data_IF_170267693267
#
_entry.id   IF_170267693267
#
_cell.length_a   1.000
_cell.length_b   1.000
_cell.length_c   1.000
_cell.angle_alpha   90.00
_cell.angle_beta   90.00
_cell.angle_gamma   90.00
#
_symmetry.space_group_name_H-M   'P 1'
#
loop_
_entity.id
_entity.type
_entity.pdbx_description
1 polymer ?
#
# COMPACT_ATOMS: atom_id res chain seq x y z
N UNK A 1 67.79 -21.90 -6.67
CA UNK A 1 66.79 -22.13 -6.05
C UNK A 1 65.89 -20.99 -7.12
N UNK A 2 64.65 -21.23 -7.75
CA UNK A 2 63.57 -20.39 -8.45
C UNK A 2 62.80 -20.13 -8.40
N UNK A 3 62.32 -18.90 -8.49
CA UNK A 3 61.63 -18.32 -7.35
C UNK A 3 60.33 -18.12 -8.28
N UNK A 4 59.09 -18.82 -7.75
CA UNK A 4 57.73 -19.02 -8.64
C UNK A 4 57.37 -18.30 -8.32
N UNK A 5 56.86 -17.14 -8.94
CA UNK A 5 55.52 -15.98 -8.80
C UNK A 5 54.28 -16.70 -8.72
N UNK A 6 53.72 -16.73 -8.12
CA UNK A 6 52.05 -17.26 -8.18
C UNK A 6 51.17 -15.91 -8.70
N UNK A 7 50.74 -15.61 -9.39
CA UNK A 7 49.67 -14.71 -10.18
C UNK A 7 48.55 -15.15 -9.87
N UNK A 8 47.53 -14.55 -8.78
CA UNK A 8 45.53 -15.16 -8.31
C UNK A 8 45.22 -14.28 -9.14
N UNK A 9 44.84 -14.39 -10.15
CA UNK A 9 43.16 -14.21 -11.16
C UNK A 9 41.99 -14.06 -10.25
N UNK A 10 41.86 -12.78 -9.88
CA UNK A 10 40.30 -12.72 -9.13
C UNK A 10 39.25 -12.00 -9.76
N UNK A 11 38.77 -13.51 -10.85
CA UNK A 11 37.90 -12.99 -11.66
C UNK A 11 36.40 -12.80 -10.86
N UNK A 12 35.75 -11.31 -11.09
CA UNK A 12 35.10 -10.74 -11.13
C UNK A 12 33.83 -11.27 -11.67
N UNK A 13 32.60 -12.20 -11.03
CA UNK A 13 31.56 -12.27 -11.73
C UNK A 13 30.69 -10.74 -11.40
N UNK A 14 30.62 -10.04 -12.69
CA UNK A 14 29.26 -9.40 -12.14
C UNK A 14 28.15 -10.18 -12.32
N UNK A 15 27.58 -10.19 -11.63
CA UNK A 15 26.11 -10.62 -11.69
C UNK A 15 24.78 -9.96 -11.95
N UNK A 16 24.34 -9.50 -13.20
CA UNK A 16 23.42 -8.54 -13.51
C UNK A 16 22.14 -9.40 -12.60
N UNK A 17 22.02 -8.64 -11.26
CA UNK A 17 20.42 -8.96 -10.37
C UNK A 17 19.60 -7.99 -11.77
N UNK A 18 19.13 -8.44 -12.77
CA UNK A 18 17.61 -8.43 -13.17
C UNK A 18 16.19 -7.61 -12.22
N UNK A 19 16.18 -6.70 -11.77
CA UNK A 19 15.08 -6.34 -11.29
C UNK A 19 14.03 -5.78 -11.94
N UNK A 20 13.14 -6.88 -11.86
CA UNK A 20 11.52 -6.69 -12.17
C UNK A 20 10.67 -5.56 -11.88
N UNK A 21 9.77 -5.01 -12.35
CA UNK A 21 8.55 -3.63 -11.63
C UNK A 21 7.58 -3.87 -12.10
N UNK A 22 6.74 -3.39 -11.28
CA UNK A 22 5.26 -3.59 -11.70
C UNK A 22 5.32 -3.27 -13.35
N UNK A 23 4.35 -3.96 -14.00
CA UNK A 23 3.70 -4.31 -15.13
C UNK A 23 2.69 -3.76 -15.55
N UNK A 24 1.32 -3.86 -14.75
CA UNK A 24 0.33 -3.56 -14.88
C UNK A 24 -0.75 -3.29 -13.78
N UNK A 25 -0.99 -1.86 -13.44
CA UNK A 25 -1.94 -1.55 -12.39
C UNK A 25 -3.58 -2.28 -13.17
N UNK A 26 -3.77 -3.58 -11.99
CA UNK A 26 -5.24 -4.34 -12.69
C UNK A 26 -6.61 -3.48 -11.80
N UNK A 27 -6.14 -3.07 -10.90
CA UNK A 27 -7.46 -2.43 -10.10
C UNK A 27 -6.63 -1.21 -9.21
N UNK A 28 -7.80 -0.16 -8.85
CA UNK A 28 -7.45 0.63 -7.83
C UNK A 28 -8.97 1.08 -7.50
N UNK A 29 -9.27 1.01 -6.30
CA UNK A 29 -10.27 1.38 -5.28
C UNK A 29 -9.96 2.42 -4.28
N UNK A 30 -9.58 3.47 -3.69
CA UNK A 30 -9.26 4.01 -3.15
C UNK A 30 -10.11 4.49 -1.75
N UNK A 31 -10.01 3.99 -0.91
CA UNK A 31 -11.06 4.80 0.47
C UNK A 31 -10.63 6.70 0.74
N UNK A 32 -11.62 7.02 1.09
CA UNK A 32 -11.68 8.70 1.68
C UNK A 32 -10.36 9.25 2.11
N UNK A 33 -10.21 10.17 1.30
CA UNK A 33 -9.12 11.18 1.85
C UNK A 33 -8.72 12.38 1.46
N UNK A 34 -7.62 12.74 1.77
CA UNK A 34 -7.07 13.97 1.23
C UNK A 34 -5.91 14.10 0.24
N UNK A 35 -5.78 13.30 -0.30
CA UNK A 35 -4.88 12.86 -1.48
C UNK A 35 -5.85 12.89 -2.48
N UNK A 36 -7.13 12.02 -2.52
CA UNK A 36 -7.76 11.36 -3.34
C UNK A 36 -9.05 12.55 -3.96
N UNK A 37 -8.80 12.35 -5.47
CA UNK A 37 -9.63 13.05 -6.52
C UNK A 37 -8.48 14.21 -6.84
N UNK A 38 -6.91 13.92 -6.52
CA UNK A 38 -5.94 15.01 -7.10
C UNK A 38 -5.29 13.90 -8.16
N UNK A 39 -4.85 15.01 -8.85
CA UNK A 39 -4.00 14.25 -10.08
C UNK A 39 -2.79 14.14 -10.26
N UNK A 40 -2.16 14.15 -8.85
CA UNK A 40 -0.78 13.90 -7.86
C UNK A 40 -0.63 12.48 -7.71
N UNK A 41 -1.53 12.11 -6.97
CA UNK A 41 -1.46 10.97 -5.78
C UNK A 41 -2.86 10.29 -6.00
N UNK A 42 -4.05 10.63 -6.25
CA UNK A 42 -5.00 10.09 -6.19
C UNK A 42 -6.47 10.03 -7.16
N UNK A 43 -5.66 9.59 -8.17
CA UNK A 43 -6.43 9.47 -9.33
C UNK A 43 -6.29 8.08 -10.18
N UNK A 44 -6.86 7.56 -10.93
CA UNK A 44 -6.18 6.11 -11.93
C UNK A 44 -5.31 6.59 -12.55
N UNK A 45 -4.83 7.95 -12.94
CA UNK A 45 -3.78 8.28 -14.09
C UNK A 45 -2.71 8.16 -12.90
N UNK A 46 -2.57 8.81 -11.72
CA UNK A 46 -1.48 8.45 -10.25
C UNK A 46 -1.34 7.10 -10.08
N UNK A 47 -2.32 5.90 -10.09
CA UNK A 47 -2.22 5.14 -9.80
C UNK A 47 -1.31 3.92 -11.30
N UNK A 48 -1.34 4.79 -12.59
CA UNK A 48 -0.44 4.56 -13.68
C UNK A 48 1.25 4.61 -13.57
N UNK A 49 1.53 5.72 -12.80
CA UNK A 49 2.68 5.97 -12.55
C UNK A 49 3.94 5.15 -12.00
N UNK A 50 3.51 4.26 -10.79
CA UNK A 50 4.22 2.76 -10.68
C UNK A 50 4.44 2.24 -11.31
N UNK A 51 4.06 2.15 -12.21
CA UNK A 51 4.52 0.71 -13.41
C UNK A 51 5.85 1.48 -13.90
N UNK A 52 6.83 -0.08 -14.29
CA UNK A 52 7.80 -0.04 -14.44
C UNK A 52 9.51 0.61 -14.29
N UNK A 53 8.77 1.49 -12.92
CA UNK A 53 10.15 2.10 -12.11
C UNK A 53 9.63 2.07 -11.06
N UNK A 54 10.74 2.75 -9.87
CA UNK A 54 10.59 2.76 -8.52
C UNK A 54 10.13 4.48 -8.28
N UNK A 55 9.94 4.54 -9.86
CA UNK A 55 8.69 6.05 -9.73
C UNK A 55 7.90 6.10 -8.67
N UNK A 56 6.87 7.41 -9.08
CA UNK A 56 5.77 7.45 -8.79
C UNK A 56 4.96 7.11 -7.39
N UNK A 57 3.83 7.50 -7.21
CA UNK A 57 2.99 7.87 -5.99
C UNK A 57 1.65 7.69 -6.12
N UNK A 58 1.18 6.46 -5.36
CA UNK A 58 -0.19 6.63 -5.13
C UNK A 58 -1.05 6.55 -3.54
N UNK A 59 -2.28 7.39 -3.31
CA UNK A 59 -2.54 6.90 -2.12
C UNK A 59 -3.82 6.63 -2.36
N UNK A 60 -3.74 5.67 -0.73
CA UNK A 60 -4.86 4.50 -1.08
C UNK A 60 -5.73 4.98 -0.02
N UNK A 61 -6.09 6.54 0.40
CA UNK A 61 -6.80 7.24 1.07
C UNK A 61 -7.11 6.11 2.63
N UNK A 62 -7.95 6.40 3.66
CA UNK A 62 -7.96 6.05 4.82
C UNK A 62 -8.52 4.05 4.84
N UNK A 63 -8.74 3.46 5.69
CA UNK A 63 -8.72 2.16 5.77
C UNK A 63 -9.33 1.52 4.52
N UNK A 64 -9.04 0.55 4.02
CA UNK A 64 -9.55 -0.48 3.07
C UNK A 64 -9.09 -0.42 1.66
N UNK A 65 -8.76 0.90 1.53
CA UNK A 65 -8.13 1.45 -0.06
C UNK A 65 -6.94 0.44 -0.36
N UNK A 66 -7.52 0.56 -1.52
CA UNK A 66 -6.27 -0.54 -2.18
C UNK A 66 -6.21 -0.39 -3.49
N UNK A 67 -4.65 -1.32 -4.41
CA UNK A 67 -4.50 -1.21 -5.60
C UNK A 67 -3.55 -2.67 -5.57
N UNK A 68 -4.49 -3.51 -7.01
CA UNK A 68 -3.59 -4.47 -7.26
C UNK A 68 -3.12 -4.79 -8.38
N UNK A 69 -1.80 -5.14 -8.56
CA UNK A 69 -1.02 -4.69 -9.77
C UNK A 69 -0.31 -6.75 -9.52
N UNK A 70 -0.10 -6.20 -11.00
CA UNK A 70 1.00 -7.49 -11.67
C UNK A 70 2.37 -7.30 -11.96
N UNK A 71 3.50 -8.28 -11.92
CA UNK A 71 4.59 -8.15 -12.40
C UNK A 71 4.44 -9.10 -13.78
N UNK A 72 5.58 -8.82 -14.74
CA UNK A 72 5.59 -9.85 -15.58
C UNK A 72 5.76 -11.08 -15.29
N UNK A 73 7.00 -11.69 -14.03
CA UNK A 73 7.06 -12.79 -14.22
C UNK A 73 6.96 -13.03 -12.31
N UNK A 74 6.53 -14.22 -12.29
CA UNK A 74 6.52 -14.81 -10.66
C UNK A 74 8.09 -14.09 -9.93
N UNK A 75 7.10 -14.00 -8.88
CA UNK A 75 8.31 -13.35 -8.04
C UNK A 75 8.50 -14.36 -7.07
N UNK A 76 10.04 -15.08 -7.31
CA UNK A 76 10.36 -16.30 -6.33
C UNK A 76 10.97 -16.31 -5.53
N UNK A 77 10.28 -17.26 -4.35
CA UNK A 77 10.66 -17.36 -2.95
C UNK A 77 11.98 -17.99 -3.20
N UNK A 78 13.30 -17.07 -2.89
CA UNK A 78 14.66 -17.95 -3.38
C UNK A 78 15.08 -17.59 -1.97
N UNK A 79 15.77 -18.77 -1.69
CA UNK A 79 16.52 -18.80 -0.03
C UNK A 79 17.79 -18.14 0.26
N UNK A 80 18.29 -17.82 -1.24
CA UNK A 80 19.91 -17.25 -1.61
C UNK A 80 19.36 -15.52 -1.35
N UNK A 81 18.08 -14.88 -1.41
CA UNK A 81 18.03 -13.28 -0.99
C UNK A 81 18.36 -12.96 0.17
N UNK A 82 18.79 -12.09 0.44
CA UNK A 82 19.35 -11.55 1.10
C UNK A 82 17.91 -11.19 2.21
N UNK A 83 18.22 -11.43 3.60
CA UNK A 83 17.53 -11.38 4.46
C UNK A 83 16.28 -12.11 4.13
N UNK A 84 15.69 -12.86 2.68
CA UNK A 84 14.73 -13.13 2.37
C UNK A 84 13.68 -12.70 1.84
N UNK A 85 14.07 -11.44 1.46
CA UNK A 85 13.22 -10.57 0.70
C UNK A 85 13.61 -10.58 -0.71
N UNK A 86 12.03 -11.19 -0.97
CA UNK A 86 11.76 -11.71 -2.30
C UNK A 86 11.43 -10.14 -3.43
N UNK A 87 10.84 -9.56 -2.69
CA UNK A 87 10.42 -8.25 -2.81
C UNK A 87 10.08 -7.04 -1.96
N UNK A 88 10.14 -5.79 -2.29
CA UNK A 88 10.30 -4.50 -1.41
C UNK A 88 9.12 -3.72 -2.26
N UNK A 89 7.99 -2.85 -1.38
CA UNK A 89 7.17 -2.36 -1.75
C UNK A 89 7.55 -0.57 -1.24
N UNK A 90 7.89 0.26 -2.27
CA UNK A 90 8.58 1.57 -1.47
C UNK A 90 7.20 2.49 -1.10
N UNK A 91 7.27 3.01 0.31
CA UNK A 91 6.26 4.31 0.42
C UNK A 91 6.71 5.43 0.68
N UNK A 92 6.19 6.60 1.02
CA UNK A 92 6.63 7.59 1.39
C UNK A 92 6.40 7.89 3.17
N UNK A 93 7.01 6.94 3.51
CA UNK A 93 7.11 6.86 5.02
C UNK A 93 8.26 8.03 6.25
N UNK A 94 7.71 8.55 7.01
CA UNK A 94 9.44 8.98 7.72
C UNK A 94 8.69 8.07 8.99
N UNK A 95 9.86 8.28 9.95
CA UNK A 95 10.06 7.36 11.70
C UNK A 95 8.95 7.96 12.77
N UNK A 96 8.17 9.21 12.32
CA UNK A 96 6.94 9.48 12.42
C UNK A 96 5.52 9.56 11.65
N UNK A 97 5.67 9.32 10.82
CA UNK A 97 4.57 9.25 9.75
C UNK A 97 4.60 8.22 9.10
N UNK A 98 4.73 7.00 9.71
CA UNK A 98 3.81 5.66 9.04
C UNK A 98 2.51 5.13 8.85
N UNK A 99 1.87 4.81 7.43
CA UNK A 99 0.80 4.71 6.87
C UNK A 99 0.77 3.42 6.63
N UNK A 100 0.86 2.39 7.50
CA UNK A 100 1.35 0.74 7.52
C UNK A 100 0.26 -0.42 6.31
N UNK A 101 -0.10 -0.42 5.25
CA UNK A 101 -0.78 -0.84 4.45
C UNK A 101 -0.14 -2.62 4.46
N UNK A 102 -0.98 -3.23 4.54
CA UNK A 102 -0.88 -5.07 4.25
C UNK A 102 -0.78 -5.35 3.23
N UNK A 103 -0.19 -6.36 3.05
CA UNK A 103 0.36 -6.61 1.35
C UNK A 103 0.04 -8.10 1.77
N UNK A 104 -0.79 -8.47 0.59
CA UNK A 104 -1.32 -9.61 -0.21
C UNK A 104 -0.99 -10.06 -1.14
N UNK A 105 -0.55 -11.62 -1.48
CA UNK A 105 0.32 -12.23 -2.72
C UNK A 105 -0.92 -12.85 -3.06
N UNK A 106 -0.73 -13.03 -4.88
CA UNK A 106 -1.64 -13.97 -5.62
C UNK A 106 -0.79 -14.88 -6.78
N UNK A 107 -0.54 -16.06 -6.28
CA UNK A 107 -0.32 -16.92 -7.60
C UNK A 107 -1.34 -17.06 -8.89
N UNK A 108 -1.31 -16.70 -9.90
CA UNK A 108 -2.14 -16.86 -11.06
C UNK A 108 -1.80 -18.33 -11.46
N UNK A 109 -2.63 -18.96 -10.56
CA UNK A 109 -2.74 -20.86 -10.76
C UNK A 109 -3.35 -21.26 -11.96
N UNK A 110 -4.37 -20.47 -12.24
CA UNK A 110 -5.00 -20.62 -13.85
C UNK A 110 -4.83 -20.07 -14.76
N UNK A 111 -3.76 -19.57 -14.50
CA UNK A 111 -3.46 -18.38 -16.18
C UNK A 111 -3.92 -17.95 -16.48
N UNK A 112 -5.25 -17.55 -16.08
CA UNK A 112 -5.83 -16.28 -16.61
C UNK A 112 -5.55 -15.19 -16.65
N UNK A 113 -4.67 -14.74 -16.26
CA UNK A 113 -4.15 -13.05 -15.96
C UNK A 113 -5.16 -12.07 -15.05
N UNK A 114 -6.20 -12.71 -14.77
CA UNK A 114 -6.85 -11.85 -13.84
C UNK A 114 -6.51 -12.29 -12.10
N UNK A 115 -7.18 -11.49 -10.99
CA UNK A 115 -7.00 -11.57 -9.62
C UNK A 115 -7.98 -12.77 -9.03
N UNK A 116 -8.10 -13.90 -9.43
CA UNK A 116 -9.44 -14.71 -9.33
C UNK A 116 -8.78 -15.62 -8.38
N UNK A 117 -7.41 -16.22 -8.10
CA UNK A 117 -7.24 -16.60 -7.49
C UNK A 117 -7.10 -16.64 -5.84
N UNK A 118 -6.53 -17.77 -4.95
CA UNK A 118 -6.24 -17.98 -3.70
C UNK A 118 -5.40 -16.83 -2.99
N UNK A 119 -5.92 -15.55 -2.40
CA UNK A 119 -5.10 -14.37 -2.64
C UNK A 119 -4.20 -14.83 -0.74
N UNK A 120 -3.38 -14.44 -0.33
CA UNK A 120 -2.51 -14.91 0.69
C UNK A 120 -2.08 -13.40 1.49
N UNK A 121 -2.07 -13.18 2.75
CA UNK A 121 -1.49 -11.81 3.57
C UNK A 121 -0.52 -12.40 3.98
N UNK A 122 0.63 -11.45 3.48
CA UNK A 122 1.73 -11.36 4.57
C UNK A 122 1.98 -10.86 5.39
N UNK A 123 2.09 -12.11 6.54
CA UNK A 123 1.95 -11.47 8.39
C UNK A 123 3.03 -10.55 8.39
N UNK A 124 2.58 -9.33 8.80
CA UNK A 124 3.40 -8.07 9.63
C UNK A 124 3.43 -8.45 10.90
N UNK A 125 4.08 -7.61 11.69
CA UNK A 125 4.31 -7.89 12.97
C UNK A 125 2.92 -7.77 14.39
N UNK A 126 1.93 -7.55 14.10
CA UNK A 126 0.88 -7.12 14.40
C UNK A 126 -0.42 -8.37 14.01
N UNK A 127 0.34 -9.29 12.85
CA UNK A 127 -0.55 -10.01 12.70
C UNK A 127 -1.46 -11.43 14.05
N UNK A 128 -0.81 -11.43 14.54
CA UNK A 128 -1.38 -12.31 15.37
C UNK A 128 -1.54 -12.17 16.83
N UNK A 129 -1.33 -10.44 17.09
CA UNK A 129 -2.46 -9.95 18.05
C UNK A 129 -3.31 -10.03 18.46
N UNK A 130 -4.62 -10.72 19.33
CA UNK A 130 -5.85 -10.36 19.66
C UNK A 130 -6.52 -9.37 19.47
N UNK A 131 -6.18 -8.22 19.19
CA UNK A 131 -6.47 -6.86 18.43
C UNK A 131 -6.92 -6.54 17.42
N UNK A 132 -5.94 -7.62 16.23
CA UNK A 132 -5.70 -7.72 14.71
C UNK A 132 -7.15 -7.94 14.58
N UNK A 133 -7.73 -7.71 13.38
CA UNK A 133 -9.35 -8.11 12.95
C UNK A 133 -9.00 -8.18 11.09
N UNK A 134 -8.97 -9.53 10.92
CA UNK A 134 -8.50 -9.86 9.74
C UNK A 134 -9.58 -9.87 8.83
N UNK A 135 -11.19 -9.46 9.26
CA UNK A 135 -12.54 -9.25 8.39
C UNK A 135 -12.88 -8.69 8.95
N UNK A 136 -12.07 -6.91 9.03
CA UNK A 136 -13.01 -6.08 9.07
C UNK A 136 -13.71 -5.36 8.06
N UNK A 137 -14.60 -4.45 7.99
CA UNK A 137 -15.40 -4.00 6.66
C UNK A 137 -15.32 -2.35 7.62
N UNK A 138 -15.17 -1.34 6.37
CA UNK A 138 -15.70 -0.49 6.63
C UNK A 138 -16.67 0.50 5.70
N UNK A 139 -17.59 0.63 6.08
CA UNK A 139 -18.44 1.78 5.04
C UNK A 139 -18.26 3.04 5.07
N UNK A 140 -18.14 3.57 4.09
CA UNK A 140 -17.79 5.42 3.79
C UNK A 140 -19.14 5.73 3.21
N UNK A 141 -19.51 6.29 3.67
CA UNK A 141 -21.00 7.78 3.33
C UNK A 141 -20.76 8.83 2.88
N UNK A 142 -21.28 9.26 1.44
CA UNK A 142 -20.46 10.15 0.78
C UNK A 142 -21.44 11.43 1.71
N UNK A 143 -20.61 12.35 1.81
CA UNK A 143 -21.53 13.66 2.76
C UNK A 143 -21.74 14.36 1.63
N UNK A 144 -22.31 14.09 0.33
CA UNK A 144 -22.71 15.36 -0.83
C UNK A 144 -22.16 16.44 -0.87
N UNK A 145 -20.84 16.71 -0.86
CA UNK A 145 -20.32 18.04 -0.56
C UNK A 145 -19.35 17.98 -1.98
N UNK A 146 -18.88 19.58 -2.41
CA UNK A 146 -18.08 19.31 -3.36
C UNK A 146 -17.05 20.43 -3.11
N UNK A 147 -17.18 20.51 -1.67
CA UNK A 147 -15.26 20.54 -1.06
C UNK A 147 -14.87 19.79 -0.57
N UNK A 148 -14.07 19.91 0.20
CA UNK A 148 -13.47 18.86 1.48
C UNK A 148 -14.48 19.10 2.55
N UNK A 149 -14.77 17.92 2.83
CA UNK A 149 -15.98 17.68 3.76
C UNK A 149 -15.32 16.26 4.59
N UNK A 150 -15.88 16.08 6.15
CA UNK A 150 -16.06 14.93 7.07
C UNK A 150 -16.77 14.33 6.54
N UNK A 151 -15.79 12.86 5.91
CA UNK A 151 -16.71 11.53 5.08
C UNK A 151 -16.79 10.33 6.63
N UNK A 152 -18.20 10.72 6.67
CA UNK A 152 -18.68 9.87 7.84
C UNK A 152 -18.35 8.24 7.64
N UNK A 153 -17.99 7.07 8.52
CA UNK A 153 -17.85 6.18 8.06
C UNK A 153 -18.73 5.13 9.23
N UNK A 154 -19.17 3.80 9.28
CA UNK A 154 -19.67 2.79 10.21
C UNK A 154 -18.43 1.52 9.54
N UNK A 155 -18.57 1.24 10.89
CA UNK A 155 -17.63 -0.54 10.87
C UNK A 155 -19.03 -1.65 11.09
N UNK A 156 -18.33 -3.04 10.60
CA UNK A 156 -18.70 -4.60 11.00
C UNK A 156 -18.98 -4.56 12.98
N UNK A 157 -18.17 -4.39 13.37
CA UNK A 157 -18.23 -4.04 14.63
C UNK A 157 -19.24 -3.04 15.55
N UNK A 158 -20.12 -2.07 14.81
CA UNK A 158 -21.10 -1.23 15.20
C UNK A 158 -20.42 -0.05 15.72
N UNK A 159 -18.97 0.39 15.67
CA UNK A 159 -18.60 1.58 15.39
C UNK A 159 -18.85 3.03 14.55
N UNK A 160 -18.61 3.77 14.83
CA UNK A 160 -18.70 4.61 13.43
C UNK A 160 -17.69 5.95 13.98
N UNK A 161 -17.60 6.87 12.53
CA UNK A 161 -16.48 8.27 13.34
C UNK A 161 -16.42 8.95 11.42
N UNK A 162 -15.57 9.82 11.46
CA UNK A 162 -15.12 10.51 10.13
C UNK A 162 -14.12 10.35 9.65
N UNK A 163 -13.40 10.12 8.55
CA UNK A 163 -11.96 10.63 7.90
C UNK A 163 -12.22 12.31 7.69
N UNK A 164 -11.69 12.97 8.71
CA UNK A 164 -11.57 14.41 8.80
C UNK A 164 -11.16 14.83 7.73
N UNK A 165 -11.82 15.93 7.44
CA UNK A 165 -10.90 16.85 6.20
C UNK A 165 -10.37 17.95 6.80
N UNK A 166 -8.85 18.87 6.36
CA UNK A 166 -8.22 19.60 6.48
C UNK A 166 -8.46 21.08 5.83
N UNK A 167 -8.02 22.42 6.62
CA UNK A 167 -7.86 23.54 5.48
C UNK A 167 -6.82 23.26 4.44
N UNK A 168 -5.86 22.38 4.38
CA UNK A 168 -5.19 22.40 3.49
C UNK A 168 -5.05 21.73 2.43
N UNK A 169 -6.31 20.82 2.20
CA UNK A 169 -6.69 19.77 1.22
C UNK A 169 -7.97 20.36 0.94
N UNK A 170 -8.81 21.07 0.05
CA UNK A 170 -9.66 21.80 -0.61
C UNK A 170 -10.71 20.52 -1.05
N UNK A 171 -10.22 20.12 -2.05
CA UNK A 171 -11.55 18.91 -2.74
C UNK A 171 -11.78 17.96 -2.33
N UNK A 172 -13.07 17.70 -2.44
CA UNK A 172 -14.25 16.84 -1.82
C UNK A 172 -13.02 15.23 -1.20
N UNK A 173 -13.35 14.67 -0.01
CA UNK A 173 -12.29 13.62 0.22
C UNK A 173 -12.97 11.95 -0.02
N UNK A 174 -14.50 12.21 -0.15
CA UNK A 174 -15.55 11.08 -1.07
C UNK A 174 -14.87 10.93 -2.36
N UNK A 175 -14.31 9.69 -2.97
CA UNK A 175 -13.89 9.30 -4.47
C UNK A 175 -15.21 9.83 -5.21
N UNK A 176 -14.68 10.84 -6.34
CA UNK A 176 -15.76 11.70 -7.26
C UNK A 176 -15.97 10.71 -7.88
N UNK A 177 -16.97 10.56 -9.27
CA UNK A 177 -17.70 9.54 -10.20
C UNK A 177 -16.40 10.07 -11.08
N UNK A 178 -16.57 11.50 -11.30
CA UNK A 178 -15.38 11.96 -12.57
C UNK A 178 -13.73 10.67 -12.42
N UNK A 179 -13.07 10.48 -11.35
CA UNK A 179 -12.23 10.12 -11.25
C UNK A 179 -12.25 8.44 -10.73
N UNK A 180 -13.57 8.46 -10.35
CA UNK A 180 -13.53 6.51 -9.79
C UNK A 180 -15.28 6.62 -10.44
N UNK A 181 -15.43 5.98 -12.03
CA UNK A 181 -17.00 6.19 -12.16
C UNK A 181 -17.69 4.50 -11.15
N UNK A 182 -16.66 3.96 -10.75
CA UNK A 182 -16.96 2.43 -10.53
C UNK A 182 -17.71 2.42 -9.23
N UNK A 183 -17.31 3.53 -8.26
CA UNK A 183 -17.49 3.97 -6.71
C UNK A 183 -18.98 4.66 -6.89
N UNK A 184 -19.91 3.58 -6.00
CA UNK A 184 -21.04 4.16 -5.53
C UNK A 184 -21.13 6.09 -5.18
N UNK A 185 -22.07 6.67 -5.25
CA UNK A 185 -21.71 7.57 -4.86
C UNK A 185 -22.62 8.19 -3.78
N UNK A 186 -23.40 7.22 -3.27
CA UNK A 186 -24.30 7.21 -1.71
C UNK A 186 -22.77 6.66 -0.44
N UNK A 187 -22.65 5.25 -1.03
CA UNK A 187 -22.09 4.92 0.21
C UNK A 187 -21.25 3.62 -0.71
N UNK A 188 -20.18 3.50 0.09
CA UNK A 188 -19.07 1.98 -0.35
C UNK A 188 -18.56 1.40 0.81
N UNK A 189 -18.29 -0.61 0.52
CA UNK A 189 -17.83 -0.66 1.41
C UNK A 189 -16.25 -1.40 1.06
N UNK A 190 -15.58 -0.77 2.12
CA UNK A 190 -14.57 -1.57 1.74
C UNK A 190 -13.77 -2.34 3.22
N UNK A 191 -12.94 -3.27 2.75
CA UNK A 191 -12.52 -4.69 3.59
C UNK A 191 -11.12 -4.63 3.50
N UNK A 192 -10.49 -5.08 5.22
CA UNK A 192 -9.40 -5.70 5.29
C UNK A 192 -9.04 -6.56 6.24
N UNK A 193 -7.59 -6.11 6.50
CA UNK A 193 -7.19 -6.44 8.00
C UNK A 193 -6.56 -5.38 8.94
N UNK A 194 -7.70 -4.81 10.08
CA UNK A 194 -7.51 -3.58 10.95
C UNK A 194 -6.25 -4.53 11.92
N UNK A 195 -5.08 -3.29 12.07
CA UNK A 195 -4.61 -3.14 13.14
C UNK A 195 -4.56 -2.59 14.07
N UNK A 196 -4.45 -2.34 15.23
CA UNK A 196 -4.02 -1.22 16.03
C UNK A 196 -3.68 -0.17 16.14
N UNK A 197 -3.81 0.77 15.75
CA UNK A 197 -3.10 2.30 15.70
C UNK A 197 -1.90 2.33 16.45
N UNK A 198 -0.98 3.03 16.04
CA UNK A 198 0.17 3.32 16.79
C UNK A 198 0.05 4.83 16.68
N UNK A 199 -0.62 5.80 16.86
CA UNK A 199 -1.27 6.72 16.65
C UNK A 199 -0.49 7.73 17.78
N UNK A 200 0.34 8.69 18.22
CA UNK A 200 0.64 9.66 19.04
C UNK A 200 -0.11 11.03 18.60
N UNK A 201 -0.95 11.19 19.29
CA UNK A 201 -2.57 12.43 19.51
C UNK A 201 -2.16 13.24 20.47
N UNK A 202 -1.26 13.27 21.03
CA UNK A 202 -0.79 14.56 22.12
C UNK A 202 -0.06 16.10 21.66
N UNK A 203 0.06 16.24 20.68
CA UNK A 203 0.10 17.01 19.62
C UNK A 203 -1.15 17.21 18.53
N UNK A 204 -2.00 17.78 19.19
CA UNK A 204 -3.44 17.79 18.09
C UNK A 204 -2.66 18.33 16.88
N UNK A 205 -1.50 19.22 16.71
CA UNK A 205 -1.46 19.74 15.13
C UNK A 205 -0.39 19.30 14.90
N UNK A 206 0.17 17.99 15.35
CA UNK A 206 1.32 16.89 14.85
C UNK A 206 0.50 15.25 15.12
N UNK A 207 -0.07 15.23 14.51
CA UNK A 207 -0.50 13.73 14.81
C UNK A 207 0.68 13.17 13.89
N UNK A 208 1.66 12.11 15.35
CA UNK A 208 2.75 11.18 14.70
C UNK A 208 1.96 9.56 14.47
N UNK A 209 2.57 9.05 13.50
CA UNK A 209 2.18 7.68 13.00
C UNK A 209 3.68 6.63 13.26
N UNK A 210 3.70 5.80 14.40
CA UNK A 210 4.99 5.05 14.69
C UNK A 210 4.94 3.86 13.63
N UNK A 211 6.21 3.46 13.15
CA UNK A 211 6.36 2.54 12.65
C UNK A 211 6.16 1.06 12.99
N UNK A 212 5.54 0.21 12.27
CA UNK A 212 5.27 -1.23 13.05
C UNK A 212 6.89 -2.32 12.51
N UNK A 213 7.13 -3.40 13.20
CA UNK A 213 8.38 -3.97 13.81
C UNK A 213 8.85 -4.79 11.70
N UNK A 214 7.76 -5.29 11.69
CA UNK A 214 7.99 -5.56 9.60
C UNK A 214 6.75 -5.87 8.91
N UNK A 215 6.39 -6.22 7.89
CA UNK A 215 5.64 -7.12 7.06
C UNK A 215 4.45 -5.92 6.56
N UNK A 216 4.77 -4.72 6.94
CA UNK A 216 3.92 -3.83 6.14
C UNK A 216 4.68 -2.45 5.41
N UNK A 217 3.87 -2.39 4.42
CA UNK A 217 4.08 -0.94 3.22
C UNK A 217 3.73 -0.08 3.74
N UNK A 218 4.63 1.17 3.66
CA UNK A 218 4.78 2.52 3.91
C UNK A 218 4.67 2.72 5.38
N UNK A 219 5.97 1.91 5.56
CA UNK A 219 6.14 1.53 7.22
C UNK A 219 7.75 1.70 7.28
N UNK A 220 8.65 1.66 6.75
CA UNK A 220 9.78 1.75 7.33
C UNK A 220 10.28 2.69 5.89
N UNK A 221 11.15 3.54 6.22
CA UNK A 221 12.29 4.47 5.64
C UNK A 221 12.96 3.59 4.46
N UNK A 222 13.09 3.71 2.95
CA UNK A 222 13.83 2.62 2.22
C UNK A 222 13.01 1.22 1.50
N UNK A 223 11.66 1.31 2.02
CA UNK A 223 10.79 0.19 2.13
C UNK A 223 11.23 -1.33 3.34
#
# INVERSE_FOLDING_TARGET
MKTILILFFLIIFAYTVNAQYITEVIDYTPAPGQFINTDAYGSSDAAQTIIGSRNGLVSLGAFGGYIIFKFENPVENNPDNPYGIDFTVFGNTSSENAEPATVFVMKDENNNGIPDDTWYELAGSDYYFSNTAHTYEITYTNPQQSTASDVPWSDNPGENGFVYANDYHTQPYYPMFDYFPNINQDNYTLHGTKIKAAVDLSDATNIRSYQRVFGYADNHIRG
#
